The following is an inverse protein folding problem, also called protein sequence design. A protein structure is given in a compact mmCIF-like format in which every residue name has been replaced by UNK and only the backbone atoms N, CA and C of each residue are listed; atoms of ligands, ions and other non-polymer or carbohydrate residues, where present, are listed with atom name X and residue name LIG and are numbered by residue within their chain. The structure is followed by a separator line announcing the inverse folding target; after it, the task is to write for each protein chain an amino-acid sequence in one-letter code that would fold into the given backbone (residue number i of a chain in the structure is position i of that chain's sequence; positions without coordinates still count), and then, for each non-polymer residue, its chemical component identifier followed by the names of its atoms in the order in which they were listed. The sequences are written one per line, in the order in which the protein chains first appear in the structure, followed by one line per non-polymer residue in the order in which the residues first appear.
data_IF_620601698659
#
_entry.id   IF_620601698659
#
_cell.length_a   1.000
_cell.length_b   1.000
_cell.length_c   1.000
_cell.angle_alpha   90.00
_cell.angle_beta   90.00
_cell.angle_gamma   90.00
#
_symmetry.space_group_name_H-M   'P 1'
#
loop_
_entity.id
_entity.type
_entity.pdbx_description
1 polymer ?
#
# COMPACT_ATOMS: atom_id res chain seq x y z
N UNK A 1 -7.92 -5.41 -5.19
CA UNK A 1 -7.60 -5.61 -6.34
C UNK A 1 -7.98 -4.77 -7.53
N UNK A 2 -9.34 -3.80 -7.26
CA UNK A 2 -10.22 -3.12 -8.04
C UNK A 2 -9.41 -1.92 -8.16
N UNK A 3 -8.67 -1.70 -7.25
CA UNK A 3 -7.65 -0.53 -7.62
C UNK A 3 -6.66 -0.91 -8.89
N UNK A 4 -6.00 -1.78 -8.71
CA UNK A 4 -5.00 -2.43 -9.20
C UNK A 4 -5.43 -2.57 -10.68
N UNK A 5 -6.82 -3.36 -10.71
CA UNK A 5 -7.05 -3.19 -11.89
C UNK A 5 -7.99 -1.92 -12.70
N UNK A 6 -7.77 -0.38 -12.07
CA UNK A 6 -7.90 0.31 -12.32
C UNK A 6 -9.06 0.56 -12.79
N UNK A 7 -10.39 -0.20 -12.15
CA UNK A 7 -11.65 0.02 -11.98
C UNK A 7 -12.34 0.98 -10.67
N UNK A 8 -12.00 2.03 -11.24
CA UNK A 8 -13.02 3.41 -10.15
C UNK A 8 -14.31 2.81 -9.49
N UNK A 9 -15.38 2.09 -10.70
CA UNK A 9 -16.80 1.38 -10.31
C UNK A 9 -16.72 0.97 -9.39
N UNK A 10 -15.96 -0.20 -9.28
CA UNK A 10 -15.58 -1.51 -8.48
C UNK A 10 -14.94 -0.65 -7.10
N UNK A 11 -14.31 0.09 -7.11
CA UNK A 11 -13.82 0.49 -6.18
C UNK A 11 -14.88 1.09 -5.35
N UNK A 12 -15.73 2.19 -5.94
CA UNK A 12 -17.27 2.46 -5.12
C UNK A 12 -18.07 1.36 -4.70
N UNK A 13 -18.21 0.77 -5.29
CA UNK A 13 -19.13 -0.63 -4.94
C UNK A 13 -18.22 -1.30 -3.53
N UNK A 14 -16.75 -1.32 -3.29
CA UNK A 14 -16.67 -1.80 -2.20
C UNK A 14 -16.54 -1.21 -1.26
N UNK A 15 -16.87 0.23 -1.34
CA UNK A 15 -16.62 1.45 -0.85
C UNK A 15 -18.05 1.21 -0.17
N UNK A 16 -18.78 1.21 -0.83
CA UNK A 16 -20.70 1.31 -1.04
C UNK A 16 -21.22 0.44 0.17
N UNK A 17 -20.16 -0.89 -0.01
CA UNK A 17 -20.43 -2.10 0.82
C UNK A 17 -19.26 -2.07 1.87
N UNK A 18 -18.90 -0.75 2.58
CA UNK A 18 -18.07 -1.00 3.47
C UNK A 18 -16.71 -1.52 4.10
N UNK A 19 -16.08 -1.60 2.80
CA UNK A 19 -14.80 -1.97 2.40
C UNK A 19 -13.85 -0.71 3.52
N UNK A 20 -13.13 -1.68 4.53
CA UNK A 20 -12.17 -1.03 5.45
C UNK A 20 -10.97 -0.19 3.92
N UNK A 21 -11.04 0.86 3.80
CA UNK A 21 -9.64 1.75 3.25
C UNK A 21 -8.11 2.10 3.72
N UNK A 22 -8.75 1.40 5.38
CA UNK A 22 -6.99 1.62 6.27
C UNK A 22 -6.93 0.15 6.47
N UNK A 23 -7.24 -0.67 5.89
CA UNK A 23 -7.08 -2.46 5.94
C UNK A 23 -5.66 -2.29 5.06
N UNK A 24 -4.77 -2.40 5.82
CA UNK A 24 -3.27 -3.22 5.35
C UNK A 24 -3.02 -3.95 4.10
N UNK A 25 -2.85 -4.68 3.04
CA UNK A 25 -1.65 -5.72 2.21
C UNK A 25 -1.14 -6.08 3.72
N UNK A 26 -0.53 -7.36 3.15
CA UNK A 26 0.26 -7.90 3.66
C UNK A 26 0.49 -9.56 2.86
N UNK A 27 1.46 -9.79 2.75
CA UNK A 27 2.36 -10.71 2.26
C UNK A 27 3.74 -10.87 1.48
N UNK A 28 4.33 -11.34 1.60
CA UNK A 28 5.90 -11.44 0.75
C UNK A 28 5.87 -10.65 -0.77
N UNK A 29 4.67 -10.96 -1.45
CA UNK A 29 4.70 -10.42 -2.87
C UNK A 29 4.49 -8.66 -2.71
N UNK A 30 4.40 -8.15 -1.79
CA UNK A 30 4.39 -6.24 -1.71
C UNK A 30 5.03 -6.05 -0.38
N UNK A 31 6.40 -6.81 -0.15
CA UNK A 31 7.78 -6.60 0.63
C UNK A 31 8.35 -5.98 -0.32
N UNK A 32 9.37 -5.04 0.17
CA UNK A 32 10.94 -4.63 -0.43
C UNK A 32 12.01 -6.41 -0.94
N UNK A 33 12.65 -5.98 -1.72
CA UNK A 33 13.08 -7.40 -1.83
C UNK A 33 13.99 -8.16 -0.84
N UNK A 34 15.00 -7.02 -0.23
CA UNK A 34 16.38 -7.16 0.67
C UNK A 34 15.43 -7.89 1.83
N UNK A 35 14.07 -7.37 2.51
CA UNK A 35 13.37 -7.64 3.61
C UNK A 35 12.90 -9.23 3.10
N UNK A 36 12.58 -9.65 1.78
CA UNK A 36 11.94 -10.70 1.80
C UNK A 36 12.32 -12.05 2.26
N UNK A 37 13.87 -12.08 2.58
CA UNK A 37 13.93 -13.49 3.10
C UNK A 37 13.83 -13.34 4.83
N UNK A 38 13.92 -12.01 5.50
CA UNK A 38 13.81 -12.23 6.78
C UNK A 38 12.10 -12.39 7.73
N UNK A 39 10.83 -12.09 6.41
CA UNK A 39 9.73 -12.52 6.15
C UNK A 39 9.20 -13.84 6.72
N UNK A 40 8.73 -13.65 8.11
CA UNK A 40 7.97 -15.43 8.06
C UNK A 40 6.53 -14.66 8.52
N UNK A 41 5.92 -15.28 7.74
CA UNK A 41 3.60 -15.16 7.57
C UNK A 41 3.44 -16.17 8.43
N UNK A 42 2.94 -15.94 9.47
CA UNK A 42 1.85 -16.96 10.31
C UNK A 42 0.24 -16.37 10.11
N UNK A 43 -0.56 -17.50 10.38
CA UNK A 43 -2.33 -17.09 10.78
C UNK A 43 -2.46 -15.49 11.50
N UNK A 44 -1.56 -15.85 12.67
CA UNK A 44 -1.55 -14.74 14.09
C UNK A 44 -0.87 -13.32 13.30
N UNK A 45 0.58 -13.51 12.96
CA UNK A 45 1.06 -12.21 12.65
C UNK A 45 2.20 -12.13 11.28
N UNK A 46 2.27 -10.94 10.78
CA UNK A 46 4.13 -11.17 9.94
C UNK A 46 5.04 -10.55 10.47
N UNK A 47 5.78 -10.97 10.44
CA UNK A 47 7.23 -10.39 11.22
C UNK A 47 8.27 -10.38 9.73
N UNK A 48 8.56 -9.19 9.71
CA UNK A 48 9.83 -8.54 8.87
C UNK A 48 11.05 -7.97 9.81
N UNK A 49 11.98 -8.65 9.42
CA UNK A 49 13.22 -7.68 9.96
C UNK A 49 13.44 -6.45 9.22
N UNK A 50 12.66 -5.07 10.03
CA UNK A 50 13.43 -3.80 9.20
C UNK A 50 14.71 -3.63 9.43
N UNK A 51 15.35 -3.26 8.38
CA UNK A 51 16.90 -2.59 8.09
C UNK A 51 16.83 -0.81 7.70
N UNK A 52 17.53 -0.18 8.34
CA UNK A 52 17.76 1.23 8.19
C UNK A 52 18.31 1.53 6.77
N UNK A 53 19.17 0.67 6.22
CA UNK A 53 19.64 0.94 5.19
C UNK A 53 18.81 -0.25 4.28
N UNK A 54 17.74 0.06 4.25
CA UNK A 54 16.87 -0.64 3.05
C UNK A 54 16.67 0.04 1.42
N UNK A 55 16.71 -0.63 0.53
CA UNK A 55 17.12 0.00 -0.69
C UNK A 55 15.29 0.11 -1.14
N UNK A 56 14.29 -0.15 -0.52
CA UNK A 56 12.88 0.00 -1.31
C UNK A 56 13.23 -0.77 -2.28
N UNK A 57 13.69 -1.87 -3.12
CA UNK A 57 13.61 -2.55 -4.30
C UNK A 57 12.41 -3.52 -4.06
N UNK A 58 11.87 -3.69 -5.26
CA UNK A 58 10.44 -4.61 -5.59
C UNK A 58 10.11 -4.60 -6.97
N UNK A 59 9.29 -5.64 -6.96
CA UNK A 59 8.10 -5.51 -7.94
C UNK A 59 6.96 -4.55 -7.59
N UNK A 60 6.25 -4.97 -6.75
CA UNK A 60 5.22 -4.34 -6.14
C UNK A 60 5.29 -3.24 -4.42
N UNK A 61 6.93 -2.69 -4.62
CA UNK A 61 6.48 -1.95 -3.20
C UNK A 61 5.73 -0.52 -3.39
N UNK A 62 4.03 -0.38 -2.88
CA UNK A 62 3.63 0.61 -2.73
C UNK A 62 3.45 1.40 -1.79
N UNK A 63 3.65 0.94 -0.79
CA UNK A 63 2.98 0.53 0.23
C UNK A 63 2.46 -0.42 0.95
N UNK A 64 1.53 -0.32 2.20
CA UNK A 64 0.75 -1.24 2.17
C UNK A 64 -0.62 -0.79 2.22
N UNK A 65 -1.20 0.34 2.12
CA UNK A 65 -2.53 1.05 2.33
C UNK A 65 -3.06 1.11 0.58
N UNK A 66 -4.60 1.10 0.63
CA UNK A 66 -5.06 1.05 -0.79
C UNK A 66 -4.61 2.44 -1.36
N UNK A 67 -4.75 3.43 -0.50
CA UNK A 67 -4.66 5.04 -0.74
C UNK A 67 -3.46 4.86 -1.50
N UNK A 68 -2.44 4.62 -0.85
CA UNK A 68 -1.05 4.57 -1.55
C UNK A 68 -0.71 3.87 -2.84
N UNK A 69 -1.49 2.17 -2.62
CA UNK A 69 -1.88 1.74 -4.19
C UNK A 69 -2.30 3.16 -5.65
N UNK A 70 -3.47 3.37 -5.01
CA UNK A 70 -4.09 4.48 -5.55
C UNK A 70 -3.32 5.53 -6.13
N UNK A 71 -1.99 6.42 -5.50
CA UNK A 71 -1.10 6.98 -5.81
C UNK A 71 0.06 6.82 -6.67
N UNK A 72 0.78 5.48 -6.09
CA UNK A 72 1.92 4.74 -6.72
C UNK A 72 1.29 4.69 -8.33
N UNK A 73 0.16 4.52 -8.49
CA UNK A 73 -0.72 4.01 -9.91
C UNK A 73 -1.29 5.26 -10.50
N UNK A 74 -0.94 6.78 -10.23
CA UNK A 74 -1.52 8.10 -10.61
C UNK A 74 -2.97 7.53 -11.11
N UNK A 75 -3.74 6.86 -10.30
CA UNK A 75 -5.28 6.84 -9.88
C UNK A 75 -5.81 8.32 -9.61
N UNK A 76 -6.02 9.54 -9.49
CA UNK A 76 -6.04 10.79 -9.16
C UNK A 76 -7.79 10.67 -8.75
N UNK A 77 -8.64 10.16 -9.59
CA UNK A 77 -10.12 10.02 -9.01
C UNK A 77 -10.88 8.61 -8.03
N UNK A 78 -9.89 7.53 -7.91
CA UNK A 78 -9.91 7.00 -7.15
C UNK A 78 -9.32 7.27 -5.59
N UNK A 79 -8.20 8.26 -6.09
CA UNK A 79 -8.05 8.76 -4.99
C UNK A 79 -8.53 9.64 -4.17
N UNK A 80 -8.98 10.55 -4.86
CA UNK A 80 -9.63 11.42 -4.46
C UNK A 80 -11.42 10.91 -3.84
N UNK A 81 -11.56 9.96 -4.21
CA UNK A 81 -12.88 9.22 -3.64
C UNK A 81 -12.67 8.77 -2.45
N UNK A 82 -11.52 8.15 -2.56
CA UNK A 82 -11.12 7.28 -1.14
C UNK A 82 -10.90 8.49 -0.24
N UNK A 83 -10.27 9.22 -0.18
CA UNK A 83 -10.02 10.71 0.83
C UNK A 83 -11.48 11.31 0.98
N UNK A 84 -12.74 11.15 0.04
CA UNK A 84 -13.76 11.96 0.50
C UNK A 84 -14.24 10.73 1.52
N UNK A 85 -14.09 9.48 1.47
CA UNK A 85 -14.60 8.58 2.11
C UNK A 85 -13.41 8.25 3.93
N UNK A 86 -13.03 9.09 4.09
CA UNK A 86 -12.05 8.92 5.52
C UNK A 86 -10.68 8.28 5.67
N UNK A 87 -10.51 7.64 4.41
CA UNK A 87 -8.99 7.35 3.82
C UNK A 87 -7.92 7.91 4.39
N UNK A 88 -6.96 7.35 5.35
CA UNK A 88 -6.08 8.50 6.01
C UNK A 88 -4.50 8.36 5.57
N UNK A 89 -3.98 9.78 4.35
CA UNK A 89 -2.94 9.88 3.75
C UNK A 89 -1.63 9.36 4.68
N UNK A 90 -1.66 9.50 6.00
CA UNK A 90 -1.09 9.43 6.89
C UNK A 90 -0.52 8.04 7.69
N UNK A 91 -1.23 7.29 7.52
CA UNK A 91 -1.05 5.72 7.85
C UNK A 91 0.08 5.18 7.51
N UNK A 92 1.01 4.99 8.11
CA UNK A 92 2.35 4.49 8.03
C UNK A 92 2.50 2.82 8.29
N UNK A 93 3.14 2.41 6.65
CA UNK A 93 3.26 0.70 6.45
C UNK A 93 4.12 0.28 7.38
N UNK A 94 4.79 -1.15 7.09
CA UNK A 94 5.82 -1.59 7.80
C UNK A 94 6.77 -0.86 8.36
N UNK A 95 7.67 -0.06 7.33
CA UNK A 95 8.55 0.60 6.92
C UNK A 95 8.37 2.27 7.81
N UNK A 96 7.63 2.26 8.43
CA UNK A 96 7.05 3.16 8.76
C UNK A 96 6.56 5.18 7.32
N UNK A 97 6.59 4.23 6.27
CA UNK A 97 6.48 5.35 5.23
C UNK A 97 4.80 5.58 4.97
N UNK A 98 4.47 6.47 4.80
CA UNK A 98 3.39 7.23 4.60
C UNK A 98 3.24 6.87 2.78
N UNK A 99 2.15 7.68 2.62
CA UNK A 99 1.77 7.59 0.59
C UNK A 99 2.58 8.81 0.21
N UNK A 100 2.83 9.40 1.13
CA UNK A 100 3.75 10.80 0.41
C UNK A 100 5.15 10.23 0.62
N UNK A 101 5.77 9.21 1.23
CA UNK A 101 6.87 8.40 1.21
C UNK A 101 6.75 7.60 -0.10
N UNK A 102 6.16 6.96 -0.36
CA UNK A 102 5.70 5.95 -1.22
C UNK A 102 6.06 6.83 -2.50
N UNK A 103 5.39 8.10 -2.61
CA UNK A 103 5.39 8.56 -4.33
C UNK A 103 6.83 9.26 -4.63
N UNK A 104 7.86 9.53 -3.28
CA UNK A 104 9.58 9.75 -3.81
C UNK A 104 9.75 8.39 -4.13
N UNK A 105 9.54 7.34 -3.24
CA UNK A 105 10.19 6.27 -3.41
C UNK A 105 10.45 5.44 -4.54
N UNK A 106 8.63 5.56 -4.84
CA UNK A 106 8.43 4.97 -6.45
C UNK A 106 9.12 5.88 -7.64
N UNK A 107 8.86 7.36 -7.89
CA UNK A 107 8.99 7.83 -9.07
C UNK A 107 10.82 7.85 -9.23
N UNK A 108 11.20 7.23 -8.45
CA UNK A 108 13.16 7.15 -8.60
C UNK A 108 13.87 8.67 -8.79
N UNK A 109 13.85 9.80 -8.50
CA UNK A 109 13.91 10.64 -8.61
C UNK A 109 15.34 11.52 -7.87
#
# INVERSE_FOLDING_TARGET
MAIVNEDPAMVKVLMDSGANLNERCFGNFMSTEDQKASRSDSLDHEWVNLCPDTNYEGYVYWGEYPLSFAACLGQEESYRLMLARGADPNNQDTNGNTVLHMLVIYEKI
#
